data_IF_658235005008
#
_entry.id   IF_658235005008
#
_cell.length_a   1.000
_cell.length_b   1.000
_cell.length_c   1.000
_cell.angle_alpha   90.00
_cell.angle_beta   90.00
_cell.angle_gamma   90.00
#
_symmetry.space_group_name_H-M   'P 1'
#
loop_
_entity.id
_entity.type
_entity.pdbx_description
1 polymer ?
#
# COMPACT_ATOMS: atom_id res chain seq x y z
N UNK A 1 1.96 22.08 -9.33
CA UNK A 1 1.97 21.59 -10.80
C UNK A 1 3.34 22.28 -11.60
N UNK A 2 3.70 21.60 -11.53
CA UNK A 2 5.21 21.45 -11.82
C UNK A 2 5.32 22.15 -13.39
N UNK A 3 5.82 23.46 -13.91
CA UNK A 3 6.53 23.57 -14.92
C UNK A 3 7.66 23.26 -15.32
N UNK A 4 8.03 22.58 -16.47
CA UNK A 4 9.20 22.48 -17.17
C UNK A 4 9.61 22.94 -18.57
N UNK A 5 10.77 23.57 -18.17
CA UNK A 5 11.34 24.20 -19.71
C UNK A 5 11.44 23.07 -20.98
N UNK A 6 10.83 23.39 -22.34
CA UNK A 6 11.63 22.45 -22.78
C UNK A 6 13.22 22.49 -23.17
N UNK A 7 14.00 21.89 -23.08
CA UNK A 7 15.95 22.24 -23.58
C UNK A 7 16.01 22.39 -24.57
N UNK A 8 14.90 22.47 -25.76
CA UNK A 8 15.43 22.39 -27.31
C UNK A 8 14.48 23.71 -27.85
N UNK A 9 13.21 24.01 -26.92
CA UNK A 9 12.58 25.31 -27.86
C UNK A 9 12.40 26.31 -26.29
N UNK A 10 13.18 25.90 -25.18
CA UNK A 10 12.32 26.76 -24.14
C UNK A 10 11.14 27.53 -23.64
N UNK A 11 10.31 26.41 -24.55
CA UNK A 11 8.46 26.62 -24.12
C UNK A 11 8.37 26.42 -22.53
N UNK A 12 7.60 26.67 -21.57
CA UNK A 12 6.96 26.26 -20.84
C UNK A 12 6.13 25.34 -21.15
N UNK A 13 6.07 23.86 -20.80
CA UNK A 13 5.09 23.09 -20.88
C UNK A 13 4.49 22.65 -19.38
N UNK A 14 3.15 22.27 -19.29
CA UNK A 14 2.32 21.31 -18.40
C UNK A 14 3.19 20.10 -18.63
N UNK A 15 3.54 19.07 -17.53
CA UNK A 15 3.90 17.75 -17.78
C UNK A 15 2.79 16.69 -16.98
N UNK A 16 2.74 16.18 -17.34
CA UNK A 16 2.24 14.95 -16.38
C UNK A 16 2.97 14.04 -16.20
N UNK A 17 3.14 13.99 -15.24
CA UNK A 17 4.32 12.58 -15.38
C UNK A 17 3.85 11.06 -14.40
N UNK A 18 4.12 10.19 -15.23
CA UNK A 18 3.02 9.04 -14.72
C UNK A 18 4.44 7.76 -14.52
N UNK A 19 4.41 7.48 -13.51
CA UNK A 19 5.47 6.63 -12.54
C UNK A 19 4.70 5.23 -12.77
N UNK A 20 5.37 4.32 -13.69
CA UNK A 20 4.72 3.01 -13.45
C UNK A 20 6.05 2.11 -12.79
N UNK A 21 5.76 0.66 -12.73
CA UNK A 21 6.44 -0.21 -11.95
C UNK A 21 7.41 -0.92 -13.46
N UNK A 22 8.35 -1.18 -12.81
CA UNK A 22 9.10 -2.19 -13.89
C UNK A 22 9.70 -3.55 -13.69
N UNK A 23 8.99 -3.66 -12.54
CA UNK A 23 9.41 -4.96 -11.78
C UNK A 23 8.37 -5.32 -10.37
N UNK A 24 7.49 -6.05 -10.20
CA UNK A 24 6.97 -6.19 -8.85
C UNK A 24 7.29 -7.15 -8.05
N UNK A 25 7.39 -6.75 -6.56
CA UNK A 25 8.32 -7.72 -5.83
C UNK A 25 7.52 -8.51 -5.30
N UNK A 26 8.04 -9.43 -4.45
CA UNK A 26 7.08 -10.56 -3.65
C UNK A 26 5.86 -9.57 -2.47
N UNK A 27 6.49 -8.69 -2.04
CA UNK A 27 6.14 -7.97 -0.76
C UNK A 27 5.98 -6.25 -0.68
N UNK A 28 4.60 -6.00 -1.25
CA UNK A 28 4.75 -4.57 -1.36
C UNK A 28 3.56 -3.70 -0.02
N UNK A 29 4.66 -2.58 0.26
CA UNK A 29 4.39 -1.52 1.49
C UNK A 29 4.23 -0.24 0.93
N UNK A 30 2.56 -0.35 1.48
CA UNK A 30 1.96 1.13 1.01
C UNK A 30 2.02 1.91 2.83
N UNK A 31 2.52 2.63 2.67
CA UNK A 31 2.31 3.75 3.91
C UNK A 31 1.70 4.87 3.58
N UNK A 32 0.77 4.87 4.34
CA UNK A 32 -0.08 6.52 4.23
C UNK A 32 0.42 7.31 4.97
N UNK A 33 0.62 8.42 4.34
CA UNK A 33 0.89 9.87 4.96
C UNK A 33 0.18 10.41 6.16
N UNK A 34 -0.18 9.58 7.01
CA UNK A 34 -1.01 10.51 8.05
C UNK A 34 -0.64 11.66 9.56
N UNK A 35 0.49 11.24 9.28
CA UNK A 35 1.60 11.85 10.20
C UNK A 35 1.83 13.10 9.74
N UNK A 36 2.36 13.90 8.15
CA UNK A 36 2.76 14.91 7.71
C UNK A 36 1.70 15.45 7.49
N UNK A 37 0.76 15.01 6.90
CA UNK A 37 -0.23 15.72 6.42
C UNK A 37 -1.46 15.62 7.33
N UNK A 38 -1.59 15.45 8.66
CA UNK A 38 -2.85 15.42 9.80
C UNK A 38 -3.81 14.70 9.22
N UNK A 39 -3.38 13.53 8.19
CA UNK A 39 -4.84 13.40 7.64
C UNK A 39 -5.41 11.96 8.36
N UNK A 40 -6.80 12.14 8.63
CA UNK A 40 -7.59 11.41 9.71
C UNK A 40 -8.45 10.45 9.05
N UNK A 41 -8.58 10.72 7.88
CA UNK A 41 -9.67 9.74 6.78
C UNK A 41 -9.75 8.45 6.80
N UNK A 42 -10.68 7.57 7.70
CA UNK A 42 -10.65 6.24 7.60
C UNK A 42 -10.15 5.39 6.17
N UNK A 43 -9.38 4.86 5.79
CA UNK A 43 -9.44 4.50 4.32
C UNK A 43 -9.69 2.70 4.44
N UNK A 44 -10.47 2.37 3.71
CA UNK A 44 -10.81 0.38 3.97
C UNK A 44 -9.76 -0.04 2.85
N UNK A 45 -8.81 -0.56 3.05
CA UNK A 45 -7.86 -1.38 2.19
C UNK A 45 -8.57 -2.47 1.36
N UNK A 46 -8.40 -2.31 0.22
CA UNK A 46 -8.42 -3.76 -1.09
C UNK A 46 -8.28 -5.04 -0.56
N UNK A 47 -8.74 -5.88 -0.05
CA UNK A 47 -8.22 -7.15 0.64
C UNK A 47 -7.40 -7.92 -0.82
N UNK A 48 -7.60 -7.66 -1.79
CA UNK A 48 -7.34 -8.01 -3.10
C UNK A 48 -6.74 -7.16 -3.82
N UNK A 49 -5.50 -6.81 -4.69
CA UNK A 49 -5.25 -6.06 -5.62
C UNK A 49 -4.79 -6.63 -6.64
N UNK A 50 -4.59 -6.10 -7.85
CA UNK A 50 -4.35 -6.39 -9.43
C UNK A 50 -3.43 -5.26 -9.71
N UNK A 51 -1.91 -5.55 -9.56
CA UNK A 51 -1.14 -4.29 -10.25
C UNK A 51 -1.01 -4.46 -11.54
N UNK A 52 -1.40 -5.10 -12.23
CA UNK A 52 -1.27 -5.64 -13.75
C UNK A 52 -1.42 -3.63 -14.55
N UNK A 53 -2.41 -3.31 -14.32
CA UNK A 53 -2.44 -1.57 -14.87
C UNK A 53 -1.43 -0.79 -14.47
N UNK A 54 -0.51 -0.84 -13.45
CA UNK A 54 0.42 -0.14 -12.82
C UNK A 54 1.91 -0.68 -13.50
N UNK A 55 1.91 -1.48 -14.42
CA UNK A 55 3.04 -1.99 -14.99
C UNK A 55 3.65 -1.21 -16.29
N UNK A 56 4.59 -0.85 -16.41
CA UNK A 56 5.11 -0.03 -17.59
C UNK A 56 4.62 -1.55 -18.94
N UNK A 57 4.17 -1.04 -20.11
CA UNK A 57 4.04 -1.70 -21.38
C UNK A 57 5.28 -2.31 -21.95
N UNK A 58 6.31 -1.84 -21.58
CA UNK A 58 7.32 -2.10 -22.17
C UNK A 58 7.54 -3.66 -21.29
N UNK A 59 7.27 -3.99 -20.46
CA UNK A 59 7.59 -5.01 -19.55
C UNK A 59 6.89 -6.17 -19.47
N UNK A 60 7.88 -7.58 -19.68
CA UNK A 60 6.83 -8.65 -20.05
C UNK A 60 6.69 -8.97 -18.67
N UNK A 61 5.69 -8.83 -18.09
CA UNK A 61 5.12 -9.30 -16.73
C UNK A 61 3.69 -10.27 -17.06
N UNK A 62 4.16 -11.52 -16.63
CA UNK A 62 2.78 -12.38 -16.58
C UNK A 62 1.83 -11.82 -15.49
N UNK A 63 0.26 -11.35 -16.37
CA UNK A 63 -0.50 -11.23 -15.73
C UNK A 63 -0.98 -11.89 -14.35
N UNK A 64 -0.83 -12.77 -14.27
CA UNK A 64 -1.20 -14.03 -13.36
C UNK A 64 0.22 -13.93 -11.99
N UNK A 65 0.90 -12.78 -12.19
CA UNK A 65 2.37 -12.80 -11.17
C UNK A 65 2.11 -11.32 -10.96
N UNK A 66 0.60 -10.84 -11.13
CA UNK A 66 0.10 -9.16 -10.32
C UNK A 66 -1.01 -8.77 -9.48
N UNK A 67 -1.19 -10.44 -8.92
CA UNK A 67 -2.33 -10.43 -7.95
C UNK A 67 -1.43 -10.43 -6.23
N UNK A 68 -1.96 -9.51 -5.51
CA UNK A 68 -1.68 -9.33 -4.23
C UNK A 68 -2.78 -9.79 -3.26
N UNK A 69 -2.62 -10.21 -2.07
CA UNK A 69 -3.53 -10.25 -0.70
C UNK A 69 -2.54 -9.64 0.42
N UNK A 70 -3.79 -8.65 0.85
CA UNK A 70 -3.81 -7.65 1.88
C UNK A 70 -3.58 -8.94 3.27
N UNK A 71 -2.16 -9.19 4.39
CA UNK A 71 -2.04 -9.93 4.86
C UNK A 71 -1.46 -9.08 6.36
N UNK A 72 -1.12 -8.13 6.58
CA UNK A 72 -1.00 -7.58 7.37
C UNK A 72 -1.07 -5.86 7.49
N UNK A 73 -1.26 -5.16 8.91
CA UNK A 73 -1.81 -4.01 8.77
C UNK A 73 -1.09 -3.04 9.88
N UNK A 74 -0.23 -2.21 9.73
CA UNK A 74 -0.03 -1.38 11.27
C UNK A 74 -0.88 -0.09 11.33
N UNK A 75 -1.32 -0.05 12.61
CA UNK A 75 -2.15 1.01 13.59
C UNK A 75 -1.26 1.03 14.36
N UNK A 76 -1.39 3.04 14.15
CA UNK A 76 -0.56 3.95 15.18
C UNK A 76 -1.81 4.79 16.00
N UNK A 77 -1.97 4.25 16.91
CA UNK A 77 -3.09 5.79 17.98
C UNK A 77 -2.04 6.53 18.54
N UNK A 78 -2.10 7.64 18.35
CA UNK A 78 -1.24 8.84 18.85
C UNK A 78 -1.23 10.02 17.84
N UNK A 79 -0.74 11.15 18.63
CA UNK A 79 -0.97 12.46 18.02
C UNK A 79 -0.06 12.88 17.22
N UNK A 80 1.13 11.93 16.95
CA UNK A 80 2.44 12.17 16.08
C UNK A 80 3.05 11.02 16.26
N UNK A 81 4.75 11.14 15.34
CA UNK A 81 5.30 10.02 15.52
C UNK A 81 6.21 9.64 16.91
N UNK A 82 6.37 10.79 17.71
CA UNK A 82 6.63 10.16 19.01
C UNK A 82 5.90 9.94 20.00
N UNK A 83 4.96 10.20 19.92
CA UNK A 83 3.85 9.44 21.33
C UNK A 83 2.73 8.42 20.21
N UNK A 84 2.78 7.63 21.11
CA UNK A 84 1.12 6.63 20.11
C UNK A 84 1.94 4.95 20.59
N UNK A 85 0.80 4.41 20.15
CA UNK A 85 0.97 2.67 20.69
C UNK A 85 0.45 2.48 18.92
N UNK A 86 1.26 1.35 18.80
CA UNK A 86 1.24 0.69 17.97
C UNK A 86 0.95 -0.67 18.14
N UNK A 87 -0.04 -1.10 17.32
CA UNK A 87 -0.70 -2.51 16.77
C UNK A 87 -0.92 -2.78 15.27
N UNK A 88 -0.54 -4.47 15.31
CA UNK A 88 -0.23 -4.57 14.19
C UNK A 88 -1.45 -6.08 14.29
N UNK A 89 -2.43 -5.78 12.74
CA UNK A 89 -2.82 -7.09 12.47
C UNK A 89 -2.19 -7.73 11.34
N UNK A 90 -2.39 -9.43 11.41
CA UNK A 90 -2.04 -10.43 10.78
C UNK A 90 -3.32 -10.95 10.40
N UNK A 91 -2.88 -11.55 8.92
CA UNK A 91 -3.98 -12.54 8.52
C UNK A 91 -3.08 -14.07 8.34
N UNK A 92 -3.55 -15.12 8.88
CA UNK A 92 -3.71 -16.24 8.40
C UNK A 92 -4.15 -17.35 8.61
N UNK A 93 -4.00 -18.17 7.58
CA UNK A 93 -4.80 -19.10 7.25
C UNK A 93 -6.35 -18.70 7.19
N UNK A 94 -6.56 -17.40 6.34
CA UNK A 94 -8.27 -16.84 6.23
C UNK A 94 -8.60 -16.15 7.19
N UNK A 95 -7.58 -16.04 8.64
CA UNK A 95 -8.12 -14.85 10.20
C UNK A 95 -7.36 -14.19 10.16
N UNK A 96 -7.65 -13.24 11.12
CA UNK A 96 -7.37 -12.25 11.32
C UNK A 96 -6.68 -12.13 13.01
N UNK A 97 -5.85 -11.79 13.21
CA UNK A 97 -5.12 -11.50 14.57
C UNK A 97 -4.77 -10.52 14.78
N UNK A 98 -4.93 -9.42 16.26
CA UNK A 98 -4.02 -8.45 16.63
C UNK A 98 -3.13 -9.02 17.36
N UNK A 99 -1.77 -8.60 16.91
CA UNK A 99 -1.17 -8.19 17.95
C UNK A 99 -0.87 -6.90 18.74
N UNK A 100 -0.82 -6.98 20.04
CA UNK A 100 -0.57 -5.81 20.71
C UNK A 100 0.17 -6.14 22.53
N UNK A 101 1.39 -5.41 21.98
CA UNK A 101 2.21 -5.47 22.94
C UNK A 101 2.83 -7.40 23.34
N UNK A 102 2.67 -7.91 24.27
CA UNK A 102 2.64 -9.03 24.24
C UNK A 102 1.47 -9.88 24.05
N UNK A 103 0.24 -9.46 23.82
CA UNK A 103 -1.07 -10.06 23.58
C UNK A 103 -1.25 -10.39 21.67
N UNK A 104 -1.49 -11.94 21.84
CA UNK A 104 -2.19 -12.52 20.96
C UNK A 104 -3.46 -12.87 20.30
N UNK A 105 -4.56 -12.13 20.03
CA UNK A 105 -5.61 -13.03 19.55
C UNK A 105 -6.56 -12.99 18.29
N UNK A 106 -7.64 -13.71 18.11
CA UNK A 106 -8.25 -13.51 17.12
C UNK A 106 -9.05 -12.56 17.26
N UNK A 107 -9.02 -11.43 15.88
CA UNK A 107 -10.03 -10.01 16.07
C UNK A 107 -9.96 -9.72 14.07
N UNK A 108 -11.44 -9.79 14.05
CA UNK A 108 -11.57 -8.96 12.58
C UNK A 108 -10.98 -8.34 12.25
N UNK A 109 -10.05 -8.16 11.08
CA UNK A 109 -9.74 -6.78 10.46
C UNK A 109 -9.91 -5.09 10.42
N UNK A 110 -9.33 -4.57 11.07
CA UNK A 110 -9.61 -3.08 11.59
C UNK A 110 -9.28 -2.48 10.07
N UNK A 111 -9.78 -1.42 10.06
CA UNK A 111 -9.39 -0.36 8.92
C UNK A 111 -9.90 0.95 9.80
N UNK A 112 -9.21 2.16 9.72
CA UNK A 112 -9.56 3.57 11.03
C UNK A 112 -8.57 4.67 10.44
N UNK A 113 -9.36 5.83 10.91
CA UNK A 113 -7.77 7.03 10.58
C UNK A 113 -6.80 6.98 10.94
N UNK A 114 -6.30 5.41 11.97
CA UNK A 114 -4.94 5.32 12.69
C UNK A 114 -3.67 4.08 11.72
N UNK A 115 -4.56 3.58 10.63
CA UNK A 115 -3.89 2.76 10.11
C UNK A 115 -3.10 3.53 9.11
N UNK A 116 -1.75 3.17 8.93
CA UNK A 116 -0.60 3.57 8.20
C UNK A 116 -0.11 2.76 7.47
N UNK A 117 0.20 1.65 7.88
CA UNK A 117 0.93 0.42 7.12
C UNK A 117 0.25 -0.60 6.23
N UNK A 118 0.21 -0.72 5.29
CA UNK A 118 -0.57 -2.08 4.64
C UNK A 118 0.60 -2.62 3.52
N UNK A 119 0.12 -4.15 3.99
CA UNK A 119 1.57 -5.09 3.80
C UNK A 119 0.64 -5.93 2.41
N UNK A 120 0.93 -6.12 1.45
CA UNK A 120 0.31 -6.92 0.60
C UNK A 120 1.41 -8.31 0.04
N UNK A 121 1.18 -9.18 0.15
CA UNK A 121 2.07 -10.47 -0.23
C UNK A 121 1.40 -10.51 -1.95
N UNK A 122 2.52 -11.43 -3.01
CA UNK A 122 2.10 -12.04 -3.81
C UNK A 122 1.07 -13.29 -3.92
N UNK A 123 0.05 -13.17 -4.72
CA UNK A 123 -0.47 -14.98 -4.61
C UNK A 123 -0.16 -15.16 -5.80
N UNK A 124 0.02 -16.60 -6.19
CA UNK A 124 -0.92 -17.27 -7.42
C UNK A 124 -2.13 -17.42 -7.84
N UNK A 125 -2.57 -17.19 -8.83
CA UNK A 125 -3.51 -17.31 -8.97
C UNK A 125 -3.76 -18.54 -10.02
N UNK A 126 -3.92 -19.84 -9.77
CA UNK A 126 -3.89 -21.35 -10.40
C UNK A 126 -5.33 -21.28 -10.93
N UNK A 127 -5.32 -21.40 -12.15
CA UNK A 127 -6.23 -21.29 -13.10
C UNK A 127 -6.30 -23.17 -13.34
N UNK A 128 -7.59 -23.25 -12.44
CA UNK A 128 -8.43 -25.02 -12.58
C UNK A 128 -9.41 -24.85 -13.50
#
# INVERSE_FOLDING_TARGET
MDYMKCPKCNIKLHLNSVSKFVKLPEIFIFTLERFLVRNKVPIEPDEYINMYDFIDDACDIDKNQCFYELFAINIRKGKDLSFGHEICQIKQKGKWYTIDDGDFYERQREYNEYSYGLFYRKIQIVNQ
#
